data_IF_971553555556
#
_entry.id   IF_971553555556
#
_cell.length_a   1.000
_cell.length_b   1.000
_cell.length_c   1.000
_cell.angle_alpha   90.00
_cell.angle_beta   90.00
_cell.angle_gamma   90.00
#
_symmetry.space_group_name_H-M   'P 1'
#
loop_
_entity.id
_entity.type
_entity.pdbx_description
1 polymer ?
#
# COMPACT_ATOMS: atom_id res chain seq x y z
N UNK A 1 0.87 2.96 -11.96
CA UNK A 1 2.18 2.11 -12.28
C UNK A 1 1.73 0.92 -12.27
N UNK A 2 2.78 -0.14 -13.24
CA UNK A 2 3.26 -1.16 -13.79
C UNK A 2 4.07 -1.69 -12.98
N UNK A 3 4.20 -3.11 -12.33
CA UNK A 3 5.27 -3.79 -11.24
C UNK A 3 6.17 -4.05 -12.96
N UNK A 4 6.93 -4.74 -12.79
CA UNK A 4 8.59 -4.74 -14.04
C UNK A 4 7.98 -6.12 -14.64
N UNK A 5 7.64 -7.49 -13.88
CA UNK A 5 6.88 -8.28 -15.36
C UNK A 5 5.57 -7.92 -16.10
N UNK A 6 4.67 -6.49 -16.18
CA UNK A 6 3.78 -6.14 -16.90
C UNK A 6 4.08 -6.34 -18.57
N UNK A 7 3.41 -7.37 -19.24
CA UNK A 7 3.82 -7.40 -20.50
C UNK A 7 2.35 -7.09 -21.13
N UNK A 8 1.27 -6.76 -20.74
CA UNK A 8 0.13 -6.25 -21.42
C UNK A 8 -0.50 -4.89 -20.51
N UNK A 9 -0.66 -4.03 -21.64
CA UNK A 9 -1.36 -2.62 -20.22
C UNK A 9 -2.90 -2.49 -20.45
N UNK A 10 -3.80 -4.28 -21.03
CA UNK A 10 -5.07 -4.19 -20.65
C UNK A 10 -5.81 -4.17 -19.43
N UNK A 11 -6.36 -3.37 -19.35
CA UNK A 11 -7.60 -3.45 -17.92
C UNK A 11 -6.65 -2.70 -16.57
N UNK A 12 -5.32 -2.60 -17.51
CA UNK A 12 -4.55 -1.49 -16.57
C UNK A 12 -4.21 0.12 -16.62
N UNK A 13 -4.50 0.35 -15.31
CA UNK A 13 -4.62 1.73 -15.10
C UNK A 13 -3.83 3.10 -15.19
N UNK A 14 -3.64 3.96 -16.40
CA UNK A 14 -2.93 5.04 -16.78
C UNK A 14 -3.79 6.44 -16.12
N UNK A 15 -2.44 6.85 -15.36
CA UNK A 15 -3.08 8.33 -14.55
C UNK A 15 -2.43 9.16 -15.56
N UNK A 16 -3.43 10.11 -16.17
CA UNK A 16 -3.04 11.51 -16.95
C UNK A 16 -3.32 12.66 -16.21
N UNK A 17 -1.87 14.06 -16.04
CA UNK A 17 -2.35 14.33 -15.51
C UNK A 17 -1.76 15.66 -16.53
N UNK A 18 -3.24 16.48 -16.97
CA UNK A 18 -3.20 17.08 -18.10
C UNK A 18 -2.37 18.63 -17.93
N UNK A 19 -1.55 19.48 -18.37
CA UNK A 19 -0.93 20.28 -18.78
C UNK A 19 -1.02 21.74 -19.44
N UNK A 20 -1.83 21.37 -20.31
CA UNK A 20 -2.84 22.44 -21.52
C UNK A 20 -4.41 22.00 -21.46
N UNK A 21 -3.93 20.92 -22.23
CA UNK A 21 -5.70 21.00 -22.82
C UNK A 21 -5.67 19.51 -22.37
N UNK A 22 -6.77 18.71 -21.13
CA UNK A 22 -7.04 18.07 -20.97
C UNK A 22 -7.58 16.77 -21.92
N UNK A 23 -8.79 17.25 -22.97
CA UNK A 23 -9.51 16.03 -23.91
C UNK A 23 -8.10 16.13 -25.30
N UNK A 24 -7.49 16.78 -25.30
CA UNK A 24 -6.77 16.26 -26.43
C UNK A 24 -5.57 15.67 -25.98
N UNK A 25 -4.82 15.91 -24.79
CA UNK A 25 -3.81 14.93 -24.43
C UNK A 25 -4.66 13.70 -24.13
N UNK A 26 -5.81 13.48 -23.35
CA UNK A 26 -6.54 12.28 -23.19
C UNK A 26 -6.47 11.52 -24.44
N UNK A 27 -7.05 11.68 -25.46
CA UNK A 27 -7.72 11.52 -26.84
C UNK A 27 -6.14 10.79 -27.03
N UNK A 28 -4.72 11.88 -26.97
CA UNK A 28 -3.66 11.07 -27.91
C UNK A 28 -3.29 9.48 -26.71
N UNK A 29 -2.98 9.80 -25.21
CA UNK A 29 -2.85 9.28 -24.33
C UNK A 29 -3.42 7.65 -25.00
N UNK A 30 -5.11 7.71 -24.78
CA UNK A 30 -5.89 6.74 -25.40
C UNK A 30 -5.64 6.28 -26.95
N UNK A 31 -5.26 7.05 -28.05
CA UNK A 31 -4.59 6.30 -29.29
C UNK A 31 -3.20 5.42 -28.69
N UNK A 32 -2.51 5.95 -28.26
CA UNK A 32 -0.93 5.10 -27.47
C UNK A 32 -1.34 3.97 -26.56
N UNK A 33 -2.26 4.09 -26.32
CA UNK A 33 -2.59 2.77 -25.00
C UNK A 33 -4.25 2.37 -25.17
N UNK A 34 -4.86 1.85 -26.15
CA UNK A 34 -6.11 1.71 -26.47
C UNK A 34 -6.74 1.21 -25.26
N UNK A 35 -5.93 -0.46 -24.81
CA UNK A 35 -6.15 -1.16 -23.87
C UNK A 35 -6.17 -1.19 -22.92
N UNK A 36 -6.01 0.41 -22.21
CA UNK A 36 -5.55 1.08 -21.14
C UNK A 36 -6.92 1.44 -20.41
N UNK A 37 -7.08 1.61 -19.12
CA UNK A 37 -7.79 2.72 -18.28
C UNK A 37 -7.12 3.94 -18.21
N UNK A 38 -7.82 4.94 -17.93
CA UNK A 38 -7.70 6.04 -17.88
C UNK A 38 -8.32 6.75 -16.51
N UNK A 39 -7.43 7.40 -16.10
CA UNK A 39 -8.05 8.27 -14.68
C UNK A 39 -6.90 10.29 -14.56
N UNK A 40 -7.83 10.68 -15.03
CA UNK A 40 -7.19 12.22 -15.16
C UNK A 40 -7.87 12.48 -13.90
N UNK A 41 -6.99 13.65 -13.41
CA UNK A 41 -6.54 14.03 -11.77
C UNK A 41 -5.40 15.19 -11.98
N UNK A 42 -5.52 16.06 -11.58
CA UNK A 42 -4.44 16.86 -11.24
C UNK A 42 -3.33 16.69 -10.43
N UNK A 43 -2.21 17.51 -10.77
CA UNK A 43 -0.84 17.15 -9.94
C UNK A 43 -1.15 17.24 -8.21
N UNK A 44 -1.53 18.27 -7.92
CA UNK A 44 -1.75 18.38 -6.68
C UNK A 44 -2.52 16.76 -5.68
N UNK A 45 -3.82 16.48 -6.53
CA UNK A 45 -4.48 15.60 -6.07
C UNK A 45 -4.01 13.62 -6.64
N UNK A 46 -3.28 13.67 -7.84
CA UNK A 46 -1.76 12.94 -7.98
C UNK A 46 -0.94 12.66 -5.98
N UNK A 47 -0.23 13.65 -6.55
CA UNK A 47 0.71 13.81 -5.45
C UNK A 47 0.51 13.34 -3.75
N UNK A 48 -0.96 13.65 -3.57
CA UNK A 48 -1.86 13.46 -2.26
C UNK A 48 -2.37 11.46 -2.34
N UNK A 49 -2.66 11.07 -3.51
CA UNK A 49 -2.86 9.54 -3.39
C UNK A 49 -1.65 8.77 -3.81
N UNK A 50 -0.83 9.25 -4.75
CA UNK A 50 0.72 8.56 -4.51
C UNK A 50 1.07 8.15 -3.27
N UNK A 51 1.36 9.67 -2.31
CA UNK A 51 1.67 9.64 -0.97
C UNK A 51 1.40 8.66 -0.05
N UNK A 52 -0.37 8.06 0.01
CA UNK A 52 -0.90 6.83 -0.02
C UNK A 52 -0.83 5.39 -0.44
N UNK A 53 -0.53 5.45 -1.77
CA UNK A 53 -0.97 4.12 -2.64
C UNK A 53 0.57 3.50 -2.56
N UNK A 54 1.97 4.55 -2.55
CA UNK A 54 3.39 4.46 -3.07
C UNK A 54 4.14 4.61 -1.80
N UNK A 55 4.17 5.83 -0.66
CA UNK A 55 4.64 6.17 -0.19
C UNK A 55 4.71 5.72 1.18
N UNK A 56 3.10 6.10 1.43
CA UNK A 56 2.90 4.91 2.64
C UNK A 56 3.25 3.76 3.02
N UNK A 57 2.80 3.03 1.89
CA UNK A 57 3.19 2.10 1.56
C UNK A 57 4.27 1.39 1.82
N UNK A 58 5.39 1.95 0.90
CA UNK A 58 6.83 1.76 0.45
C UNK A 58 7.20 1.89 2.14
N UNK A 59 7.18 3.11 2.93
CA UNK A 59 7.62 3.73 4.40
C UNK A 59 6.99 2.56 5.61
N UNK A 60 5.93 1.58 5.29
CA UNK A 60 5.63 1.11 6.49
C UNK A 60 6.41 -0.61 5.84
N UNK A 61 6.66 -0.97 4.85
CA UNK A 61 7.31 -1.90 4.62
C UNK A 61 8.77 -2.26 4.68
N UNK A 62 9.73 -0.79 4.50
CA UNK A 62 10.96 -0.77 4.77
C UNK A 62 11.02 -0.91 6.62
N UNK A 63 10.61 0.15 7.08
CA UNK A 63 10.09 -0.25 8.48
C UNK A 63 9.91 -1.29 9.26
N UNK A 64 9.02 -2.28 8.45
CA UNK A 64 8.76 -4.18 8.40
C UNK A 64 10.22 -4.60 8.65
N UNK A 65 10.71 -4.65 7.01
CA UNK A 65 11.44 -5.38 6.80
C UNK A 65 12.67 -5.16 8.09
N UNK A 66 13.17 -3.77 8.20
CA UNK A 66 14.18 -3.74 8.86
C UNK A 66 13.98 -4.40 10.30
N UNK A 67 12.66 -4.24 10.85
CA UNK A 67 12.56 -5.54 12.04
C UNK A 67 12.45 -7.02 11.90
N UNK A 68 12.16 -7.66 10.73
CA UNK A 68 12.72 -8.64 10.40
C UNK A 68 13.96 -8.67 10.37
N UNK A 69 14.85 -8.36 9.51
CA UNK A 69 16.06 -8.45 9.19
C UNK A 69 17.01 -8.72 10.86
N UNK A 70 16.34 -8.19 11.93
CA UNK A 70 16.63 -8.54 13.34
C UNK A 70 16.39 -9.68 13.82
N UNK A 71 15.41 -10.50 13.47
CA UNK A 71 15.20 -12.10 14.05
C UNK A 71 16.17 -12.89 13.60
N UNK A 72 16.79 -12.94 14.43
CA UNK A 72 17.76 -13.79 14.46
C UNK A 72 17.44 -15.43 14.38
N UNK A 73 16.11 -15.99 14.44
CA UNK A 73 15.11 -16.82 14.32
C UNK A 73 14.23 -16.46 13.14
N UNK A 74 14.31 -16.12 12.36
CA UNK A 74 13.36 -15.99 10.85
C UNK A 74 12.80 -16.97 10.30
N UNK A 75 13.53 -18.42 10.17
CA UNK A 75 13.25 -19.73 10.14
C UNK A 75 11.88 -20.26 10.56
N UNK A 76 12.07 -19.55 12.41
CA UNK A 76 10.79 -20.44 12.99
C UNK A 76 9.73 -19.41 12.97
N UNK A 77 10.02 -18.39 13.09
CA UNK A 77 9.26 -17.09 12.65
C UNK A 77 7.78 -17.28 11.47
N UNK A 78 8.84 -17.80 10.06
CA UNK A 78 7.84 -18.43 8.77
C UNK A 78 7.18 -19.40 9.48
N UNK A 79 7.99 -20.86 10.25
CA UNK A 79 7.10 -21.92 10.20
C UNK A 79 5.91 -21.76 11.24
N UNK A 80 5.97 -20.54 11.95
CA UNK A 80 4.84 -19.87 12.99
C UNK A 80 3.85 -19.45 12.15
N UNK A 81 4.23 -18.90 10.96
CA UNK A 81 3.24 -17.87 10.66
C UNK A 81 1.45 -18.08 9.89
N UNK A 82 1.05 -17.55 9.83
CA UNK A 82 -0.14 -17.26 9.59
C UNK A 82 -0.52 -16.82 8.01
N UNK A 83 -1.56 -16.74 7.96
CA UNK A 83 -1.99 -16.27 6.13
C UNK A 83 -1.51 -14.66 6.27
N UNK A 84 -1.98 -13.54 7.04
CA UNK A 84 -1.36 -12.37 7.10
C UNK A 84 -0.16 -11.96 7.11
N UNK A 85 0.89 -12.45 7.87
CA UNK A 85 1.91 -12.47 7.60
C UNK A 85 2.80 -13.02 6.86
N UNK A 86 2.29 -13.92 5.90
CA UNK A 86 2.95 -14.70 4.83
C UNK A 86 2.60 -13.49 3.82
N UNK A 87 1.47 -13.18 3.58
CA UNK A 87 1.21 -12.18 2.57
C UNK A 87 1.82 -11.21 2.92
N UNK A 88 1.93 -10.34 4.12
CA UNK A 88 2.77 -9.03 4.48
C UNK A 88 4.32 -9.07 4.34
N UNK A 89 5.05 -10.11 4.45
CA UNK A 89 6.63 -10.58 3.89
C UNK A 89 6.32 -10.47 2.92
N UNK A 90 5.32 -11.15 1.65
CA UNK A 90 5.64 -11.13 0.31
C UNK A 90 6.27 -9.79 -0.22
N UNK A 91 5.39 -9.05 0.40
CA UNK A 91 4.56 -7.39 -0.26
C UNK A 91 5.85 -7.11 0.48
N UNK A 92 6.61 -7.26 1.51
CA UNK A 92 7.80 -6.51 2.09
C UNK A 92 9.30 -6.99 1.07
N UNK A 93 9.04 -8.11 0.61
CA UNK A 93 10.24 -8.84 -0.35
C UNK A 93 10.17 -8.00 -1.69
N UNK A 94 9.14 -8.03 -2.24
CA UNK A 94 8.79 -7.50 -3.44
C UNK A 94 9.37 -6.15 -3.67
N UNK A 95 8.80 -4.90 -2.74
CA UNK A 95 9.15 -3.83 -2.20
C UNK A 95 11.27 -3.72 -2.20
N UNK A 96 12.05 -4.77 -1.45
CA UNK A 96 13.01 -4.64 -1.41
C UNK A 96 13.19 -5.02 -2.97
N UNK A 97 13.04 -5.41 -3.87
CA UNK A 97 13.59 -5.91 -5.08
C UNK A 97 13.56 -4.51 -5.53
N UNK A 98 13.44 -3.30 -5.36
CA UNK A 98 13.42 -1.75 -6.45
C UNK A 98 14.77 -1.29 -5.37
N UNK A 99 15.36 -0.68 -5.99
CA UNK A 99 16.50 0.28 -6.34
C UNK A 99 16.40 1.14 -4.70
N UNK A 100 17.05 1.04 -4.28
CA UNK A 100 16.88 2.07 -3.02
C UNK A 100 17.28 3.33 -3.25
N UNK A 101 17.14 4.17 -4.74
CA UNK A 101 17.50 5.52 -4.64
C UNK A 101 15.64 5.92 -5.24
N UNK A 102 14.99 4.84 -6.11
CA UNK A 102 13.61 4.53 -6.32
C UNK A 102 13.31 4.73 -4.64
N UNK A 103 13.17 3.71 -3.90
CA UNK A 103 12.52 4.08 -2.40
C UNK A 103 12.44 5.20 -2.04
N UNK A 104 13.98 5.54 -1.80
CA UNK A 104 14.41 7.01 -1.61
C UNK A 104 13.39 7.90 -1.85
N UNK A 105 13.45 8.03 -3.47
CA UNK A 105 12.64 8.98 -3.52
C UNK A 105 10.91 9.00 -3.61
N UNK A 106 10.40 8.23 -3.38
CA UNK A 106 9.53 7.59 -3.08
C UNK A 106 8.61 8.30 -1.71
N UNK A 107 9.61 8.06 -0.79
CA UNK A 107 9.62 8.33 0.25
C UNK A 107 9.73 9.51 0.66
N UNK A 108 10.44 10.42 0.09
CA UNK A 108 10.99 11.51 0.43
C UNK A 108 9.95 13.02 -0.33
N UNK A 109 8.38 12.30 -0.90
CA UNK A 109 7.67 13.01 -1.47
C UNK A 109 7.09 14.01 -0.27
N UNK A 110 6.95 15.26 -0.14
CA UNK A 110 6.47 15.99 1.13
C UNK A 110 4.93 15.79 1.69
N UNK A 111 4.36 15.32 0.55
CA UNK A 111 3.08 14.49 1.40
C UNK A 111 3.00 13.23 2.10
N UNK A 112 3.71 12.50 1.99
CA UNK A 112 4.72 10.87 1.86
C UNK A 112 4.61 11.57 3.52
N UNK A 113 5.41 12.40 3.97
CA UNK A 113 5.69 12.46 5.17
C UNK A 113 4.65 13.06 6.06
N UNK A 114 3.62 13.61 5.23
CA UNK A 114 2.68 14.20 6.03
C UNK A 114 1.37 13.29 6.85
N UNK A 115 1.30 11.53 6.08
CA UNK A 115 0.75 10.13 6.19
C UNK A 115 1.82 9.73 7.11
N UNK A 116 2.86 9.96 7.18
CA UNK A 116 4.04 9.13 8.02
C UNK A 116 3.43 9.88 9.45
N UNK A 117 3.41 11.24 9.35
CA UNK A 117 3.62 11.52 10.56
C UNK A 117 1.92 11.31 11.33
N UNK A 118 0.97 11.34 10.67
CA UNK A 118 0.13 10.36 11.03
C UNK A 118 -0.36 8.84 11.78
N UNK A 119 0.43 7.92 10.89
CA UNK A 119 0.98 7.24 11.16
C UNK A 119 1.71 6.70 12.39
N UNK A 120 2.56 7.50 12.66
CA UNK A 120 4.00 7.49 13.71
C UNK A 120 2.77 7.57 15.03
N UNK A 121 1.80 8.63 14.81
CA UNK A 121 0.83 9.15 15.97
C UNK A 121 -0.31 8.33 16.33
N UNK A 122 -0.33 7.63 15.52
CA UNK A 122 -1.33 6.37 15.62
C UNK A 122 -0.50 5.24 15.92
N UNK A 123 0.23 5.00 15.98
CA UNK A 123 0.84 3.56 16.20
C UNK A 123 1.19 3.73 18.08
N UNK A 124 1.92 5.39 18.44
CA UNK A 124 2.37 6.11 19.35
C UNK A 124 1.21 6.03 20.57
N UNK A 125 0.00 6.53 20.04
CA UNK A 125 -1.20 6.11 20.91
C UNK A 125 -1.64 4.90 21.31
N UNK A 126 -1.77 3.88 19.96
CA UNK A 126 -2.17 2.51 20.42
C UNK A 126 -1.44 1.81 21.21
N UNK A 127 -0.16 1.78 21.48
CA UNK A 127 0.75 1.28 22.29
C UNK A 127 0.88 1.78 23.51
N UNK A 128 0.43 3.32 23.83
CA UNK A 128 0.13 4.15 24.82
C UNK A 128 -0.85 2.98 25.70
N UNK A 129 -1.74 3.18 25.00
CA UNK A 129 -3.60 3.09 25.27
C UNK A 129 -2.86 1.55 25.78
N UNK A 130 -2.51 0.55 24.82
CA UNK A 130 -2.19 -0.76 25.17
C UNK A 130 -1.46 -0.81 26.38
N UNK A 131 -0.17 -0.09 26.92
CA UNK A 131 0.26 -0.13 28.06
C UNK A 131 -0.27 0.21 29.40
N UNK A 132 -1.14 0.83 29.25
CA UNK A 132 -2.28 1.47 30.28
C UNK A 132 -3.29 0.65 30.84
N UNK A 133 -3.62 0.12 29.64
CA UNK A 133 -4.51 -1.03 29.68
C UNK A 133 -5.86 -0.35 29.36
N UNK A 134 -5.88 0.60 28.48
CA UNK A 134 -7.23 1.01 27.92
C UNK A 134 -7.42 0.49 26.98
N UNK A 135 -8.46 -0.58 27.18
CA UNK A 135 -9.00 -1.39 26.10
C UNK A 135 -9.95 -1.04 25.68
N UNK A 136 -10.81 -0.22 26.49
CA UNK A 136 -12.25 -0.24 25.27
C UNK A 136 -11.49 1.07 24.32
N UNK A 137 -10.90 2.21 24.45
CA UNK A 137 -10.02 2.64 23.78
C UNK A 137 -9.45 2.55 22.04
N UNK A 138 -8.73 1.24 22.44
CA UNK A 138 -8.36 0.15 21.12
C UNK A 138 -9.55 -0.59 20.36
N UNK A 139 -10.13 -0.83 21.20
CA UNK A 139 -11.72 -1.50 20.60
C UNK A 139 -12.38 -0.61 19.87
N UNK A 140 -12.70 0.71 20.31
CA UNK A 140 -13.50 1.86 19.61
C UNK A 140 -12.57 2.12 18.27
N UNK A 141 -11.07 2.78 18.79
CA UNK A 141 -10.49 2.86 17.16
C UNK A 141 -10.64 1.91 16.29
N UNK A 142 -10.57 0.43 16.87
CA UNK A 142 -10.63 -0.64 15.54
C UNK A 142 -11.72 -0.65 15.22
N UNK A 143 -12.63 -0.51 15.99
CA UNK A 143 -14.40 -0.73 15.16
C UNK A 143 -14.71 0.60 14.54
N UNK A 144 -14.43 1.88 14.67
CA UNK A 144 -13.87 3.51 14.00
C UNK A 144 -13.85 2.83 12.16
N UNK A 145 -12.39 2.43 12.22
CA UNK A 145 -12.03 2.35 10.98
C UNK A 145 -12.65 1.13 10.16
N UNK A 146 -12.85 0.18 10.82
CA UNK A 146 -13.79 -1.11 10.46
C UNK A 146 -15.03 -0.33 9.95
N UNK A 147 -15.78 0.36 10.61
CA UNK A 147 -16.82 1.17 10.12
C UNK A 147 -17.02 2.02 8.81
N UNK A 148 -15.59 2.94 9.10
CA UNK A 148 -15.61 4.09 8.02
C UNK A 148 -14.75 2.87 6.53
N UNK A 149 -14.28 1.96 6.28
CA UNK A 149 -13.68 1.28 5.34
C UNK A 149 -15.11 -0.32 4.76
N UNK A 150 -15.74 0.11 5.59
CA UNK A 150 -16.68 -1.11 5.19
C UNK A 150 -17.98 -0.53 4.61
N UNK A 151 -18.01 0.57 4.52
CA UNK A 151 -18.64 1.56 3.16
C UNK A 151 -18.55 1.40 2.07
N UNK A 152 -16.86 1.28 1.90
CA UNK A 152 -16.50 1.18 0.66
C UNK A 152 -15.97 -0.57 -0.24
N UNK A 153 -16.18 -1.40 1.64
CA UNK A 153 -15.21 -2.27 0.94
C UNK A 153 -15.81 -3.77 1.75
N UNK A 154 -16.48 -4.98 1.12
CA UNK A 154 -16.94 -6.13 1.65
C UNK A 154 -15.13 -6.50 2.12
N UNK A 155 -15.42 -6.27 3.20
CA UNK A 155 -14.31 -7.09 4.16
C UNK A 155 -14.51 -8.33 3.87
N UNK A 156 -15.32 -9.71 4.24
CA UNK A 156 -15.46 -11.03 4.27
C UNK A 156 -14.95 -11.44 2.86
N UNK A 157 -15.29 -10.90 1.83
CA UNK A 157 -14.42 -10.57 0.43
C UNK A 157 -13.66 -10.65 0.42
N UNK A 158 -12.68 -9.31 0.93
CA UNK A 158 -11.20 -9.03 1.02
C UNK A 158 -10.35 -10.14 1.92
N UNK A 159 -11.03 -11.01 2.84
CA UNK A 159 -10.41 -11.93 3.39
C UNK A 159 -10.56 -13.30 2.71
N UNK A 160 -11.27 -13.62 1.73
CA UNK A 160 -11.55 -14.55 1.20
C UNK A 160 -10.58 -14.19 -0.55
N UNK A 161 -10.30 -13.41 -0.67
CA UNK A 161 -9.05 -12.84 -1.79
C UNK A 161 -8.22 -13.17 -1.22
N UNK A 162 -7.57 -12.80 0.01
CA UNK A 162 -6.17 -13.05 0.68
C UNK A 162 -5.83 -14.41 0.79
N UNK A 163 -7.04 -15.26 1.44
CA UNK A 163 -7.27 -16.58 1.38
C UNK A 163 -6.64 -17.40 0.30
N UNK A 164 -7.44 -16.52 -1.02
CA UNK A 164 -6.79 -17.28 -2.04
C UNK A 164 -5.51 -17.25 -2.86
N UNK A 165 -5.23 -15.96 -2.42
CA UNK A 165 -3.89 -15.37 -3.16
C UNK A 165 -2.96 -16.32 -2.67
N UNK A 166 -3.04 -16.56 -0.84
CA UNK A 166 -1.76 -17.25 -0.55
C UNK A 166 -1.71 -19.00 -1.11
N UNK A 167 -2.76 -19.33 -1.07
CA UNK A 167 -3.10 -21.26 -1.64
C UNK A 167 -2.46 -20.85 -2.85
N UNK A 168 -2.55 -20.35 -3.87
CA UNK A 168 -2.10 -19.77 -5.11
C UNK A 168 -0.44 -19.51 -5.06
N UNK A 169 0.09 -19.32 -4.04
CA UNK A 169 1.54 -18.93 -4.17
C UNK A 169 2.36 -20.30 -3.09
N UNK A 170 1.60 -21.19 -2.27
CA UNK A 170 1.94 -22.24 -1.91
C UNK A 170 1.78 -23.37 -2.38
N UNK A 171 1.63 -23.24 -3.73
CA UNK A 171 1.56 -24.71 -5.30
C UNK A 171 2.80 -24.40 -5.78
#
# INVERSE_FOLDING_TARGET
>A
MFGPGTKKLKGKNIITIPIKDAKKELSVAKLLFPDANFVTIDALEHDKKIAVILGLTHLMNIVFANILAKDEKISLTEKMSGTTFKAQKIITESILTESPELIETIISNPEVRKFGEEFWKDIGKLLTDSQEGKREDIINYIKTSKERISKNVDLDKSYKKLSTMIKTIEK
#
